data_IF_269981626647
#
_entry.id   IF_269981626647
#
_cell.length_a   1.000
_cell.length_b   1.000
_cell.length_c   1.000
_cell.angle_alpha   90.00
_cell.angle_beta   90.00
_cell.angle_gamma   90.00
#
_symmetry.space_group_name_H-M   'P 1'
#
loop_
_entity.id
_entity.type
_entity.pdbx_description
1 polymer ?
#
# COMPACT_ATOMS: atom_id res chain seq x y z
N UNK A 1 1.17 -16.93 1.64
CA UNK A 1 0.90 -17.07 0.24
C UNK A 1 2.59 -16.57 -0.11
N UNK A 2 3.10 -17.56 -1.47
CA UNK A 2 4.26 -18.26 -1.51
C UNK A 2 4.57 -17.13 -2.53
N UNK A 3 5.60 -16.45 -3.59
CA UNK A 3 5.35 -16.01 -4.58
C UNK A 3 5.12 -16.55 -6.28
N UNK A 4 5.19 -17.70 -6.65
CA UNK A 4 4.15 -18.37 -7.19
C UNK A 4 2.70 -18.35 -7.28
N UNK A 5 2.04 -18.41 -6.36
CA UNK A 5 0.50 -18.09 -6.25
C UNK A 5 0.55 -16.30 -5.96
N UNK A 6 1.10 -15.72 -5.40
CA UNK A 6 1.31 -14.48 -5.24
C UNK A 6 1.08 -13.67 -6.69
N UNK A 7 1.89 -14.42 -7.77
CA UNK A 7 1.88 -13.84 -9.41
C UNK A 7 0.86 -14.46 -10.61
N UNK A 8 0.18 -15.12 -9.80
CA UNK A 8 -1.02 -15.52 -10.68
C UNK A 8 -1.97 -14.78 -10.74
N UNK A 9 -2.42 -14.15 -11.81
CA UNK A 9 -3.83 -13.26 -12.65
C UNK A 9 -5.48 -14.45 -12.39
N UNK A 10 -5.79 -13.75 -11.61
CA UNK A 10 -7.46 -14.68 -11.64
C UNK A 10 -7.84 -14.83 -13.23
N UNK A 11 -7.75 -13.18 -14.06
CA UNK A 11 -8.18 -13.57 -15.15
C UNK A 11 -7.25 -12.31 -16.13
N UNK A 12 -7.28 -12.21 -17.21
CA UNK A 12 -6.44 -11.68 -18.33
C UNK A 12 -7.18 -9.90 -17.76
N UNK A 13 -5.85 -9.28 -17.96
CA UNK A 13 -6.18 -7.26 -17.28
C UNK A 13 -6.70 -7.37 -15.50
N UNK A 14 -6.66 -8.04 -15.20
CA UNK A 14 -6.92 -8.14 -13.51
C UNK A 14 -5.99 -8.49 -12.88
N UNK A 15 -5.47 -7.49 -11.62
CA UNK A 15 -4.26 -7.35 -10.71
C UNK A 15 -3.76 -8.93 -10.11
N UNK A 16 -2.75 -9.45 -9.57
CA UNK A 16 -2.33 -10.65 -8.99
C UNK A 16 -2.21 -10.08 -7.35
N UNK A 17 -1.98 -10.47 -6.55
CA UNK A 17 -2.21 -10.40 -5.26
C UNK A 17 -1.10 -9.53 -5.09
N UNK A 18 0.61 -10.31 -5.49
CA UNK A 18 1.52 -9.38 -5.50
C UNK A 18 1.72 -7.54 -5.90
N UNK A 19 0.81 -7.46 -6.97
CA UNK A 19 0.71 -5.96 -7.81
C UNK A 19 -0.02 -5.11 -6.25
N UNK A 20 -1.29 -5.59 -5.78
CA UNK A 20 -1.65 -5.52 -5.07
C UNK A 20 -1.37 -4.95 -3.92
N UNK A 21 -0.02 -6.05 -3.30
CA UNK A 21 0.33 -5.67 -2.40
C UNK A 21 1.70 -4.83 -2.13
N UNK A 22 2.58 -4.39 -3.52
CA UNK A 22 3.37 -3.04 -3.68
C UNK A 22 2.05 -2.02 -4.01
N UNK A 23 1.00 -2.00 -4.51
CA UNK A 23 0.28 -0.90 -5.30
C UNK A 23 -0.18 0.08 -3.23
N UNK A 24 -0.66 -1.05 -2.04
CA UNK A 24 -1.13 -0.52 -1.12
C UNK A 24 0.09 -0.12 -0.25
N UNK A 25 1.08 -0.47 -0.42
CA UNK A 25 2.63 -0.35 0.33
C UNK A 25 2.99 1.25 -0.43
N UNK A 26 2.51 1.43 -2.11
CA UNK A 26 2.53 2.95 -2.44
C UNK A 26 1.89 3.84 -1.73
N UNK A 27 0.59 3.61 -1.64
CA UNK A 27 -0.24 4.03 -0.76
C UNK A 27 -0.02 4.75 0.89
N UNK A 28 0.06 3.43 0.95
CA UNK A 28 0.83 3.82 2.94
C UNK A 28 2.00 4.74 2.72
N UNK A 29 2.92 4.86 1.63
CA UNK A 29 3.82 5.84 1.61
C UNK A 29 3.32 7.24 1.32
N UNK A 30 2.58 7.41 0.00
CA UNK A 30 1.93 8.66 -0.43
C UNK A 30 0.92 9.14 0.36
N UNK A 31 0.61 8.45 1.29
CA UNK A 31 -0.33 9.11 2.47
C UNK A 31 0.57 9.72 3.50
N UNK A 32 1.54 8.87 4.26
CA UNK A 32 2.20 9.30 5.17
C UNK A 32 2.92 10.41 4.27
N UNK A 33 3.67 10.60 3.11
CA UNK A 33 4.03 11.90 3.20
C UNK A 33 3.27 13.16 3.28
N UNK A 34 1.45 12.63 2.87
CA UNK A 34 0.87 13.84 2.77
C UNK A 34 0.78 14.33 4.29
N UNK A 35 0.52 13.37 5.09
CA UNK A 35 -0.07 13.38 6.47
C UNK A 35 1.56 14.54 7.40
N UNK A 36 2.89 13.97 6.56
CA UNK A 36 3.85 14.61 7.65
C UNK A 36 4.54 16.17 7.14
N UNK A 37 4.14 16.08 5.58
CA UNK A 37 4.60 17.14 4.79
C UNK A 37 6.08 17.09 4.24
N UNK A 38 6.45 15.70 4.62
CA UNK A 38 7.84 15.45 4.28
C UNK A 38 8.07 15.31 2.57
N UNK A 39 8.99 16.34 2.12
CA UNK A 39 9.75 16.10 1.11
C UNK A 39 10.70 15.38 0.43
N UNK A 40 11.57 14.78 1.43
CA UNK A 40 12.79 13.99 1.11
C UNK A 40 12.27 12.19 0.80
N UNK A 41 13.31 12.11 0.22
CA UNK A 41 13.35 10.14 -0.26
C UNK A 41 12.01 9.93 -1.53
N UNK A 42 12.35 9.11 -1.70
CA UNK A 42 11.12 8.09 -3.16
C UNK A 42 10.59 6.68 -2.32
N UNK A 43 9.54 6.61 -2.94
CA UNK A 43 8.92 4.77 -3.19
C UNK A 43 10.34 4.23 -3.63
N UNK A 44 10.11 3.46 -2.55
CA UNK A 44 11.44 1.94 -3.43
C UNK A 44 11.54 1.45 -4.72
N UNK A 45 10.23 1.89 -5.07
CA UNK A 45 10.28 1.12 -6.99
C UNK A 45 10.14 2.01 -7.81
N UNK A 46 10.25 2.06 -8.54
CA UNK A 46 10.05 3.61 -9.74
C UNK A 46 8.79 3.35 -10.37
N UNK A 47 8.15 4.62 -10.40
CA UNK A 47 6.99 4.53 -11.02
C UNK A 47 6.14 5.08 -9.48
N UNK A 48 4.67 4.93 -10.31
CA UNK A 48 3.38 4.83 -9.08
C UNK A 48 2.32 4.15 -9.70
N UNK A 49 1.47 4.21 -8.44
CA UNK A 49 0.21 3.69 -8.37
C UNK A 49 0.15 1.95 -8.27
N UNK A 50 0.24 1.40 -9.70
CA UNK A 50 0.67 0.20 -9.95
C UNK A 50 1.74 -0.19 -10.09
N UNK A 51 2.44 -1.61 -9.97
CA UNK A 51 3.69 -1.81 -9.98
C UNK A 51 3.65 -3.66 -10.78
N UNK A 52 4.39 -3.51 -12.13
CA UNK A 52 4.32 -5.15 -12.24
C UNK A 52 5.10 -6.02 -11.54
N UNK A 53 4.65 -7.44 -11.15
CA UNK A 53 5.40 -8.66 -10.45
C UNK A 53 6.00 -8.70 -11.39
N UNK A 54 7.32 -9.66 -10.44
CA UNK A 54 8.79 -9.71 -11.20
C UNK A 54 8.11 -11.27 -12.33
N UNK A 55 8.71 -11.31 -13.39
CA UNK A 55 9.18 -12.49 -13.80
C UNK A 55 10.63 -12.98 -14.26
N UNK A 56 10.90 -14.25 -13.86
CA UNK A 56 10.60 -14.99 -12.86
C UNK A 56 9.90 -14.49 -11.76
N UNK A 57 8.57 -15.00 -11.28
CA UNK A 57 8.23 -14.77 -9.60
C UNK A 57 9.44 -15.71 -8.60
N UNK A 58 10.14 -14.88 -7.85
CA UNK A 58 10.98 -15.40 -6.68
C UNK A 58 10.60 -15.10 -5.12
N UNK A 59 11.09 -16.17 -4.35
CA UNK A 59 10.55 -15.91 -3.00
C UNK A 59 11.27 -14.80 -2.61
N UNK A 60 12.33 -14.59 -3.14
CA UNK A 60 13.34 -13.52 -2.63
C UNK A 60 12.51 -12.09 -2.60
N UNK A 61 12.54 -11.76 -3.90
CA UNK A 61 11.40 -10.55 -4.51
C UNK A 61 10.26 -10.59 -3.38
N UNK A 62 9.82 -11.66 -3.39
CA UNK A 62 8.08 -11.48 -2.95
C UNK A 62 8.07 -11.19 -1.75
N UNK A 63 9.28 -11.69 -0.62
CA UNK A 63 9.15 -11.45 0.74
C UNK A 63 10.01 -10.19 0.88
N UNK A 64 10.60 -9.57 -0.40
CA UNK A 64 11.66 -8.13 0.24
C UNK A 64 10.14 -6.87 -0.01
N UNK A 65 9.40 -7.19 -0.85
CA UNK A 65 7.94 -6.31 -1.07
C UNK A 65 6.91 -6.81 0.08
N UNK A 66 6.69 -7.94 0.45
CA UNK A 66 5.87 -8.09 1.50
C UNK A 66 6.46 -6.92 2.74
N UNK A 67 8.24 -7.19 2.79
CA UNK A 67 8.36 -6.59 3.69
C UNK A 67 8.31 -4.91 3.71
N UNK A 68 8.62 -4.14 2.44
CA UNK A 68 8.53 -2.91 1.90
C UNK A 68 7.32 -2.74 2.26
N UNK A 69 6.16 -3.35 2.09
CA UNK A 69 4.34 -3.21 2.59
C UNK A 69 4.42 -2.76 4.20
N UNK A 70 5.29 -3.79 4.97
CA UNK A 70 5.19 -3.75 6.39
C UNK A 70 6.03 -2.83 6.49
N UNK A 71 7.09 -1.78 6.33
CA UNK A 71 7.46 -0.95 6.33
C UNK A 71 6.98 0.17 6.70
N UNK A 72 6.16 0.49 5.42
CA UNK A 72 5.22 1.50 4.99
C UNK A 72 4.37 1.51 5.92
N UNK A 73 3.52 0.53 6.36
CA UNK A 73 2.64 0.27 7.35
C UNK A 73 3.10 0.95 8.60
N UNK A 74 4.23 0.38 9.60
CA UNK A 74 4.42 1.01 10.52
C UNK A 74 5.14 1.90 10.66
N UNK A 75 5.64 2.96 9.03
CA UNK A 75 5.95 4.61 9.09
C UNK A 75 4.96 5.34 9.19
N UNK A 76 3.57 5.01 8.74
CA UNK A 76 2.28 5.43 8.35
C UNK A 76 1.37 4.96 9.69
N UNK A 77 1.65 4.44 10.77
CA UNK A 77 0.93 4.09 11.71
C UNK A 77 1.63 4.38 12.57
N UNK A 78 2.61 4.72 12.87
CA UNK A 78 3.45 5.84 14.00
C UNK A 78 3.01 7.09 13.69
N UNK A 79 3.00 7.31 12.46
CA UNK A 79 2.88 8.86 12.07
C UNK A 79 1.39 9.23 12.57
N UNK A 80 0.35 8.41 12.25
CA UNK A 80 -1.12 8.13 12.87
C UNK A 80 -1.27 8.33 14.30
N UNK A 81 -0.38 7.22 14.82
CA UNK A 81 -0.70 7.20 16.36
C UNK A 81 0.21 9.03 17.00
N UNK A 82 1.04 9.70 16.86
CA UNK A 82 1.15 11.02 17.29
C UNK A 82 0.30 11.99 16.72
N UNK A 83 -0.64 11.54 15.97
CA UNK A 83 -1.81 13.23 15.46
C UNK A 83 -2.64 13.18 16.90
N UNK A 84 -3.10 14.69 17.38
CA UNK A 84 -4.02 15.13 18.13
C UNK A 84 -5.32 15.22 17.14
N UNK A 85 -6.32 15.54 18.75
CA UNK A 85 -7.48 15.16 17.56
C UNK A 85 -7.66 16.76 17.14
N UNK A 86 -6.92 18.11 17.13
CA UNK A 86 -6.87 19.08 16.27
C UNK A 86 -6.41 18.81 15.33
N UNK A 87 -5.25 18.23 15.02
CA UNK A 87 -4.90 17.79 13.93
C UNK A 87 -5.98 17.63 12.75
N UNK A 88 -6.88 16.72 12.73
CA UNK A 88 -7.79 15.81 11.89
C UNK A 88 -8.12 16.79 10.66
N UNK A 89 -8.68 18.19 11.37
CA UNK A 89 -9.06 19.24 10.52
C UNK A 89 -8.24 20.23 9.58
N UNK A 90 -7.03 19.96 10.07
CA UNK A 90 -6.38 20.49 9.22
C UNK A 90 -6.26 19.93 7.66
N UNK A 91 -5.39 20.78 7.03
CA UNK A 91 -5.53 19.96 5.33
C UNK A 91 -4.24 19.64 5.42
N UNK A 92 -3.93 18.51 4.89
CA UNK A 92 -2.92 17.43 4.14
C UNK A 92 -2.35 18.32 3.28
N UNK A 93 -0.58 17.67 3.16
CA UNK A 93 -0.25 18.52 2.31
C UNK A 93 -0.37 17.69 1.03
N UNK A 94 -0.63 19.20 -0.20
CA UNK A 94 -0.20 18.32 -1.48
C UNK A 94 -1.97 18.14 -1.94
N UNK A 95 -2.97 18.74 -1.38
CA UNK A 95 -4.09 18.80 -1.31
C UNK A 95 -5.33 19.62 -1.06
N UNK A 96 -6.96 18.99 -1.17
CA UNK A 96 -7.75 20.09 -0.30
C UNK A 96 -7.92 19.36 1.07
N UNK A 97 -8.06 18.02 0.62
CA UNK A 97 -8.33 17.04 1.92
C UNK A 97 -7.87 17.21 3.28
N UNK A 98 -8.57 16.75 4.46
CA UNK A 98 -7.87 16.91 5.60
C UNK A 98 -7.43 15.73 6.12
N UNK A 99 -6.75 16.40 6.93
CA UNK A 99 -5.87 14.98 7.41
C UNK A 99 -7.27 13.65 7.96
N UNK A 100 -7.83 14.11 8.65
CA UNK A 100 -8.80 13.08 9.25
C UNK A 100 -9.63 12.70 8.16
N UNK A 101 -9.66 12.91 7.28
CA UNK A 101 -10.10 12.64 5.79
C UNK A 101 -9.14 11.67 5.37
N UNK A 102 -7.98 11.78 5.02
CA UNK A 102 -6.69 11.18 4.61
C UNK A 102 -6.60 10.00 5.58
N UNK A 103 -6.61 9.84 6.69
CA UNK A 103 -6.60 8.79 7.17
C UNK A 103 -7.57 7.64 7.42
N UNK A 104 -8.79 8.20 7.07
CA UNK A 104 -9.64 7.83 6.75
C UNK A 104 -9.80 6.61 5.54
N UNK A 105 -9.24 7.22 4.53
CA UNK A 105 -9.59 6.49 2.91
C UNK A 105 -8.26 5.90 2.92
N UNK A 106 -7.71 6.34 3.65
CA UNK A 106 -6.11 5.03 3.56
C UNK A 106 -6.47 3.48 4.20
N UNK A 107 -6.95 3.54 5.47
CA UNK A 107 -7.92 2.79 5.87
C UNK A 107 -9.25 2.05 5.41
N UNK A 108 -9.73 2.64 4.71
CA UNK A 108 -10.45 2.16 3.64
C UNK A 108 -10.00 1.62 2.40
N UNK A 109 -8.73 1.54 1.66
CA UNK A 109 -8.58 1.46 0.69
C UNK A 109 -7.70 -0.10 1.34
N UNK A 110 -7.06 0.03 2.64
CA UNK A 110 -6.46 -1.03 3.43
C UNK A 110 -7.57 -2.20 3.28
N UNK A 111 -8.64 -2.13 3.68
CA UNK A 111 -9.79 -2.85 3.63
C UNK A 111 -10.24 -3.58 2.58
N UNK A 112 -10.09 -2.73 1.54
CA UNK A 112 -10.35 -2.78 -0.02
C UNK A 112 -9.71 -4.29 -0.27
N UNK A 113 -8.55 -3.69 -0.30
CA UNK A 113 -7.57 -4.83 -0.83
C UNK A 113 -7.03 -5.98 -0.26
N UNK A 114 -7.60 -5.82 1.16
CA UNK A 114 -7.23 -6.97 2.10
C UNK A 114 -8.57 -7.69 1.62
N UNK A 115 -9.39 -7.45 1.46
CA UNK A 115 -10.51 -8.17 1.14
C UNK A 115 -10.17 -8.67 -0.72
N UNK A 116 -9.61 -8.26 -1.63
CA UNK A 116 -9.38 -8.97 -2.47
C UNK A 116 -8.52 -10.11 -2.00
N UNK A 117 -7.40 -9.73 -1.84
CA UNK A 117 -6.11 -10.54 -1.44
C UNK A 117 -6.72 -11.63 -0.73
N UNK A 118 -7.55 -11.51 -0.21
CA UNK A 118 -8.63 -13.08 0.59
C UNK A 118 -9.25 -13.46 -0.60
N UNK A 119 -9.71 -12.92 -1.36
CA UNK A 119 -10.66 -13.68 -2.39
C UNK A 119 -10.03 -14.28 -3.09
N UNK A 120 -9.02 -13.95 -3.78
CA UNK A 120 -7.53 -14.45 -4.51
C UNK A 120 -7.04 -15.79 -3.78
N UNK A 121 -7.08 -15.43 -2.72
CA UNK A 121 -6.24 -16.51 -1.39
C UNK A 121 -7.27 -17.84 -2.18
N UNK A 122 -8.75 -18.01 -1.70
CA UNK A 122 -9.75 -18.34 -1.88
C UNK A 122 -9.64 -19.47 -3.69
N UNK A 123 -9.89 -18.49 -4.41
CA UNK A 123 -9.88 -18.79 -5.93
C UNK A 123 -8.57 -19.45 -6.20
N UNK A 124 -7.36 -19.32 -5.93
CA UNK A 124 -6.27 -19.75 -6.57
C UNK A 124 -6.01 -21.40 -5.30
N UNK A 125 -6.60 -21.66 -5.10
CA UNK A 125 -6.81 -22.82 -3.79
C UNK A 125 -5.76 -24.42 -4.52
#
# INVERSE_FOLDING_TARGET
MNAAKASVRPAPGRHNAWEIAVHAAYWKYAAWRRLTAEKRGMFARPGSNWFASPTPPTEAAWREDVALLVRYHRQLRAAVAGLRDGDLDRRAAGGRETVGRLVRGIAAHDLYHAGQIQLLKRLLR
#
